data_IF_196669045691
#
_entry.id   IF_196669045691
#
_cell.length_a   1.000
_cell.length_b   1.000
_cell.length_c   1.000
_cell.angle_alpha   90.00
_cell.angle_beta   90.00
_cell.angle_gamma   90.00
#
_symmetry.space_group_name_H-M   'P 1'
#
loop_
_entity.id
_entity.type
_entity.pdbx_description
1 polymer ?
#
# COMPACT_ATOMS: atom_id res chain seq x y z
N UNK A 1 3.85 -36.19 1.45
CA UNK A 1 3.52 -34.74 1.75
C UNK A 1 4.12 -33.90 2.80
N UNK A 2 5.36 -33.01 2.55
CA UNK A 2 6.69 -32.73 3.45
C UNK A 2 5.55 -31.43 4.58
N UNK A 3 4.81 -31.69 5.33
CA UNK A 3 4.43 -30.86 6.10
C UNK A 3 5.33 -29.74 6.37
N UNK A 4 6.77 -29.58 7.22
CA UNK A 4 7.00 -28.85 6.67
C UNK A 4 7.67 -27.77 5.76
N UNK A 5 8.01 -27.99 5.03
CA UNK A 5 8.09 -27.29 3.49
C UNK A 5 6.47 -26.66 3.09
N UNK A 6 5.62 -26.86 3.28
CA UNK A 6 3.84 -26.24 3.71
C UNK A 6 3.74 -25.30 4.45
N UNK A 7 4.18 -25.97 5.70
CA UNK A 7 4.38 -24.48 7.10
C UNK A 7 5.29 -23.32 6.49
N UNK A 8 6.60 -23.62 5.78
CA UNK A 8 7.35 -22.41 5.28
C UNK A 8 6.53 -21.44 4.21
N UNK A 9 5.95 -22.24 3.41
CA UNK A 9 5.05 -21.65 1.89
C UNK A 9 3.93 -20.49 2.60
N UNK A 10 3.35 -21.52 3.77
CA UNK A 10 2.39 -20.82 4.16
C UNK A 10 2.71 -19.11 4.95
N UNK A 11 4.00 -19.41 5.33
CA UNK A 11 4.33 -18.22 6.49
C UNK A 11 4.73 -17.33 4.96
N UNK A 12 5.53 -17.91 3.82
CA UNK A 12 5.96 -16.78 3.10
C UNK A 12 4.79 -16.26 2.54
N UNK A 13 4.34 -16.72 1.86
CA UNK A 13 2.92 -15.83 1.41
C UNK A 13 1.92 -14.80 2.32
N UNK A 14 1.55 -15.42 3.69
CA UNK A 14 1.77 -15.22 4.82
C UNK A 14 1.58 -13.06 4.78
N UNK A 15 3.32 -13.36 4.82
CA UNK A 15 4.08 -12.01 5.13
C UNK A 15 4.08 -11.43 3.92
N UNK A 16 4.12 -11.83 2.53
CA UNK A 16 3.65 -11.29 1.58
C UNK A 16 2.47 -10.74 1.36
N UNK A 17 1.67 -11.03 1.84
CA UNK A 17 0.40 -10.41 1.46
C UNK A 17 0.12 -9.14 2.27
N UNK A 18 0.74 -9.40 3.81
CA UNK A 18 0.90 -8.09 4.84
C UNK A 18 1.72 -7.33 3.93
N UNK A 19 2.56 -7.51 3.94
CA UNK A 19 3.37 -6.26 2.86
C UNK A 19 2.66 -5.74 1.66
N UNK A 20 2.12 -6.70 0.79
CA UNK A 20 1.61 -5.84 -0.19
C UNK A 20 0.42 -4.84 -0.42
N UNK A 21 -0.88 -5.56 1.01
CA UNK A 21 -1.58 -4.48 1.86
C UNK A 21 -1.38 -3.20 2.12
N UNK A 22 -0.13 -3.33 3.05
CA UNK A 22 0.59 -2.22 3.84
C UNK A 22 1.44 -1.45 2.88
N UNK A 23 2.10 -1.50 1.95
CA UNK A 23 2.40 -1.14 0.75
C UNK A 23 0.71 -0.41 0.42
N UNK A 24 0.19 -0.71 -0.59
CA UNK A 24 -1.24 -0.43 -1.07
C UNK A 24 -1.76 0.72 -0.20
N UNK A 25 -1.87 0.46 1.54
CA UNK A 25 -2.28 1.77 2.15
C UNK A 25 -1.53 2.55 2.58
N UNK A 26 0.24 2.91 2.52
CA UNK A 26 0.73 3.55 3.01
C UNK A 26 0.23 5.02 2.38
N UNK A 27 0.04 5.07 1.40
CA UNK A 27 -0.15 6.86 0.56
C UNK A 27 -1.36 6.99 1.20
N UNK A 28 -2.49 6.34 1.49
CA UNK A 28 -3.60 6.77 2.17
C UNK A 28 -3.90 7.34 3.34
N UNK A 29 -3.27 6.25 3.99
CA UNK A 29 -2.96 6.51 5.28
C UNK A 29 -1.81 7.36 6.38
N UNK A 30 -0.91 7.97 5.15
CA UNK A 30 -0.19 9.60 4.96
C UNK A 30 -1.35 10.81 4.87
N UNK A 31 -1.56 10.61 3.66
CA UNK A 31 -2.40 11.74 3.30
C UNK A 31 -3.58 12.11 5.05
N UNK A 32 -4.03 10.83 5.32
CA UNK A 32 -4.91 11.35 6.69
C UNK A 32 -3.94 11.82 7.84
N UNK A 33 -2.93 11.59 7.98
CA UNK A 33 -1.98 12.06 9.19
C UNK A 33 -1.70 13.58 8.40
N UNK A 34 -1.44 13.91 7.36
CA UNK A 34 -1.12 14.77 7.07
C UNK A 34 -2.50 15.92 6.77
N UNK A 35 -3.40 15.75 7.36
CA UNK A 35 -5.11 16.67 7.73
C UNK A 35 -5.28 16.96 6.24
N UNK A 36 -4.86 16.30 5.01
CA UNK A 36 -5.05 16.45 3.71
C UNK A 36 -7.10 16.54 3.60
N UNK A 37 -7.55 17.55 2.71
CA UNK A 37 -9.13 17.62 2.67
C UNK A 37 -9.55 16.60 1.47
N UNK A 38 -11.35 16.01 1.85
CA UNK A 38 -11.46 15.05 1.29
C UNK A 38 -11.51 15.00 -0.08
N UNK A 39 -11.18 16.12 -0.95
CA UNK A 39 -11.01 15.80 -2.52
C UNK A 39 -8.77 14.90 -3.04
N UNK A 40 -8.42 15.81 -2.10
CA UNK A 40 -6.97 14.65 -1.95
C UNK A 40 -6.85 14.08 -1.44
N UNK A 41 -7.72 13.42 -0.83
CA UNK A 41 -7.53 12.35 -0.03
C UNK A 41 -8.35 11.10 -0.78
N UNK A 42 -9.38 11.67 -1.51
CA UNK A 42 -9.59 10.95 -2.81
C UNK A 42 -8.77 10.23 -3.75
N UNK A 43 -8.38 11.69 -4.08
CA UNK A 43 -6.98 11.38 -5.26
C UNK A 43 -6.42 10.51 -4.77
N UNK A 44 -5.30 10.59 -3.92
CA UNK A 44 -4.25 9.69 -3.19
C UNK A 44 -4.57 8.19 -2.90
N UNK A 45 -6.03 8.41 -2.27
CA UNK A 45 -6.55 6.95 -2.76
C UNK A 45 -6.63 6.07 -3.76
N UNK A 46 -7.06 6.50 -4.74
CA UNK A 46 -7.79 6.01 -6.17
C UNK A 46 -6.14 6.01 -6.94
N UNK A 47 -5.32 7.02 -6.55
CA UNK A 47 -3.79 7.02 -7.10
C UNK A 47 -3.16 5.82 -6.72
N UNK A 48 -3.44 5.50 -5.22
CA UNK A 48 -2.63 4.34 -4.58
C UNK A 48 -3.25 2.94 -5.24
N UNK A 49 -4.45 2.88 -5.51
CA UNK A 49 -5.15 1.62 -6.35
C UNK A 49 -5.01 1.74 -7.67
N UNK A 50 -4.81 2.73 -8.59
CA UNK A 50 -4.76 2.54 -9.47
C UNK A 50 -3.31 2.42 -10.45
N UNK A 51 -2.45 3.27 -9.38
CA UNK A 51 -0.72 2.73 -9.54
C UNK A 51 -0.67 2.15 -8.00
N UNK A 52 -0.81 1.74 -7.35
CA UNK A 52 -0.14 0.91 -6.28
C UNK A 52 0.70 -0.36 -6.63
N UNK A 53 0.13 -0.85 -7.64
CA UNK A 53 1.05 -1.87 -8.58
C UNK A 53 2.07 -1.42 -9.19
N UNK A 54 2.11 -0.49 -9.35
CA UNK A 54 3.49 -0.05 -10.57
C UNK A 54 4.13 1.53 -9.77
N UNK A 55 5.45 1.05 -9.27
CA UNK A 55 6.15 1.67 -8.20
C UNK A 55 6.25 3.19 -8.27
N UNK A 56 6.25 3.43 -9.38
CA UNK A 56 6.19 4.96 -10.28
C UNK A 56 5.03 5.40 -9.70
N UNK A 57 3.80 5.16 -10.17
CA UNK A 57 3.12 5.84 -9.47
C UNK A 57 2.18 5.66 -8.31
N UNK A 58 2.92 4.43 -7.42
CA UNK A 58 2.94 4.34 -6.00
C UNK A 58 3.58 5.62 -5.61
N UNK A 59 4.82 6.20 -5.86
CA UNK A 59 5.39 6.97 -5.31
C UNK A 59 5.04 8.78 -5.59
N UNK A 60 4.25 8.22 -6.75
CA UNK A 60 3.57 9.35 -7.18
C UNK A 60 2.59 9.82 -5.88
N UNK A 61 1.55 8.71 -5.63
CA UNK A 61 0.44 8.93 -4.68
C UNK A 61 0.79 9.22 -3.31
N UNK A 62 2.35 8.25 -2.72
CA UNK A 62 3.01 9.15 -1.84
C UNK A 62 3.48 10.32 -1.44
N UNK A 63 4.21 10.88 -2.66
CA UNK A 63 4.47 12.48 -3.24
C UNK A 63 3.44 13.32 -2.49
N UNK A 64 2.25 13.12 -3.40
CA UNK A 64 1.22 13.71 -2.96
C UNK A 64 0.14 13.89 -2.09
N UNK A 65 0.39 12.65 -1.08
CA UNK A 65 0.05 12.21 0.49
C UNK A 65 0.98 12.93 1.60
N UNK A 66 1.84 13.53 0.97
CA UNK A 66 2.90 13.32 2.12
C UNK A 66 2.83 15.44 2.08
N UNK A 67 2.97 16.02 0.43
CA UNK A 67 2.80 17.32 0.26
C UNK A 67 1.82 18.03 0.78
N UNK A 68 2.05 19.22 1.88
CA UNK A 68 1.28 20.15 2.47
C UNK A 68 0.30 20.67 1.49
#
# INVERSE_FOLDING_TARGET
>A
MNTNLDILLIIKYTIAVILTVGIILAPAWIARQNGKGKPDMHAVRLGSWIFGWSFIGWLWALFWGVRK
#
